data_IF_650285692328
#
_entry.id   IF_650285692328
#
_cell.length_a   1.000
_cell.length_b   1.000
_cell.length_c   1.000
_cell.angle_alpha   90.00
_cell.angle_beta   90.00
_cell.angle_gamma   90.00
#
_symmetry.space_group_name_H-M   'P 1'
#
loop_
_entity.id
_entity.type
_entity.pdbx_description
1 polymer ?
#
# COMPACT_ATOMS: atom_id res chain seq x y z
N UNK A 1 -8.75 7.85 -14.17
CA UNK A 1 -10.20 6.92 -13.10
C UNK A 1 -10.51 6.79 -12.00
N UNK A 2 -11.49 7.43 -10.84
CA UNK A 2 -11.30 7.66 -9.98
C UNK A 2 -12.47 5.90 -9.41
N UNK A 3 -11.82 5.56 -7.89
CA UNK A 3 -12.27 4.30 -7.97
C UNK A 3 -13.29 3.98 -6.74
N UNK A 4 -14.27 4.45 -6.28
CA UNK A 4 -14.96 4.17 -4.68
C UNK A 4 -14.70 3.61 -3.79
N UNK A 5 -14.64 4.17 -3.05
CA UNK A 5 -14.07 2.67 -1.54
C UNK A 5 -15.20 2.73 -0.55
N UNK A 6 -15.13 1.51 -0.21
CA UNK A 6 -16.28 1.09 0.80
C UNK A 6 -15.33 1.25 1.92
N UNK A 7 -14.27 0.82 2.03
CA UNK A 7 -13.78 0.69 3.68
C UNK A 7 -12.01 0.89 3.36
N UNK A 8 -11.68 1.47 4.47
CA UNK A 8 -10.30 1.47 4.29
C UNK A 8 -9.77 1.22 5.89
N UNK A 9 -9.10 -0.13 6.05
CA UNK A 9 -8.83 -0.94 7.69
C UNK A 9 -7.68 -0.76 7.87
N UNK A 10 -6.68 -0.36 8.88
CA UNK A 10 -5.65 -0.29 9.38
C UNK A 10 -5.43 -0.96 10.49
N UNK A 11 -4.88 -2.35 10.32
CA UNK A 11 -4.76 -3.60 10.99
C UNK A 11 -2.72 -3.22 11.38
N UNK A 12 -2.46 -2.33 12.87
CA UNK A 12 -1.41 -2.64 13.68
C UNK A 12 -0.66 -4.06 14.07
N UNK A 13 -1.63 -4.74 14.46
CA UNK A 13 -0.87 -5.92 14.75
C UNK A 13 -0.36 -6.63 13.86
N UNK A 14 -1.38 -6.82 12.63
CA UNK A 14 -0.76 -7.35 11.43
C UNK A 14 -0.01 -6.95 10.60
N UNK A 15 0.33 -5.15 10.79
CA UNK A 15 1.15 -4.27 10.26
C UNK A 15 0.41 -4.25 8.33
N UNK A 16 -1.04 -4.41 8.35
CA UNK A 16 -1.71 -4.54 6.81
C UNK A 16 -2.86 -3.30 6.84
N UNK A 17 -3.18 -2.91 5.70
CA UNK A 17 -3.92 -1.82 5.59
C UNK A 17 -4.60 -2.48 3.97
N UNK A 18 -5.97 -2.76 4.75
CA UNK A 18 -7.15 -3.57 3.81
C UNK A 18 -8.11 -2.61 3.19
N UNK A 19 -8.23 -2.40 2.18
CA UNK A 19 -8.72 -1.53 0.89
C UNK A 19 -9.58 -2.42 0.20
N UNK A 20 -11.32 -1.92 0.54
CA UNK A 20 -11.99 -2.35 -0.08
C UNK A 20 -13.32 -1.89 -0.83
N UNK A 21 -13.25 -1.83 -2.34
CA UNK A 21 -13.53 -1.16 -3.39
C UNK A 21 -15.39 -1.67 -3.37
N UNK A 22 -16.24 -0.14 -3.96
CA UNK A 22 -17.32 -0.90 -4.03
C UNK A 22 -17.97 0.20 -5.10
N UNK A 23 -18.36 -0.22 -6.57
CA UNK A 23 -18.48 -1.38 -6.90
C UNK A 23 -16.92 -2.53 -6.74
N UNK A 24 -17.17 -3.65 -6.95
CA UNK A 24 -15.41 -4.77 -7.13
C UNK A 24 -14.80 -4.47 -8.39
N UNK A 25 -13.66 -4.26 -7.93
CA UNK A 25 -12.54 -4.06 -9.63
C UNK A 25 -12.86 -5.27 -9.78
N UNK A 26 -13.32 -5.05 -11.73
CA UNK A 26 -13.16 -5.38 -12.80
C UNK A 26 -11.93 -6.72 -13.01
N UNK A 27 -11.64 -7.57 -13.49
CA UNK A 27 -10.28 -7.95 -13.99
C UNK A 27 -9.86 -7.65 -15.05
N UNK A 28 -8.59 -7.34 -15.32
CA UNK A 28 -7.96 -6.48 -16.14
C UNK A 28 -7.70 -5.00 -16.05
N UNK A 29 -8.17 -4.75 -14.60
CA UNK A 29 -8.41 -3.24 -14.41
C UNK A 29 -6.73 -2.78 -13.83
N UNK A 30 -6.29 -1.31 -13.77
CA UNK A 30 -5.34 -1.42 -13.01
C UNK A 30 -6.10 -0.03 -12.09
N UNK A 31 -5.15 -0.14 -11.13
CA UNK A 31 -5.14 0.36 -9.44
C UNK A 31 -4.45 0.79 -9.16
N UNK A 32 -3.99 2.19 -8.88
CA UNK A 32 -3.05 2.84 -8.64
C UNK A 32 -3.05 3.42 -6.92
N UNK A 33 -2.82 3.24 -6.09
CA UNK A 33 -2.72 3.21 -4.63
C UNK A 33 -1.77 4.46 -4.05
N UNK A 34 -2.04 5.22 -3.71
CA UNK A 34 -1.43 6.08 -2.94
C UNK A 34 -1.47 6.00 -1.51
N UNK A 35 -0.56 5.65 -0.81
CA UNK A 35 -0.14 5.79 0.52
C UNK A 35 0.45 6.71 1.03
N UNK A 36 -0.23 7.68 1.91
CA UNK A 36 0.40 9.16 2.86
C UNK A 36 0.58 8.43 4.50
N UNK A 37 1.86 8.60 4.56
CA UNK A 37 2.20 8.28 6.23
C UNK A 37 1.82 9.46 7.08
N UNK A 38 1.53 9.12 7.88
CA UNK A 38 1.03 10.46 8.97
C UNK A 38 2.07 11.04 9.84
N UNK A 39 3.22 10.05 9.98
CA UNK A 39 4.47 10.70 10.13
C UNK A 39 5.10 10.33 9.19
N UNK A 40 6.20 10.92 9.22
CA UNK A 40 7.79 11.42 8.47
C UNK A 40 8.28 9.30 8.53
N UNK A 41 8.09 8.19 7.26
CA UNK A 41 8.76 7.39 8.06
C UNK A 41 10.87 7.70 8.10
N UNK A 42 10.86 6.43 9.02
CA UNK A 42 12.28 6.41 9.21
C UNK A 42 13.08 6.16 8.04
N UNK A 43 14.28 6.24 7.76
CA UNK A 43 15.22 5.91 6.81
C UNK A 43 15.29 4.19 6.27
N UNK A 44 14.98 4.31 5.28
CA UNK A 44 15.27 2.86 5.12
C UNK A 44 14.23 1.86 3.71
N UNK A 45 14.08 0.85 3.62
CA UNK A 45 13.53 0.09 2.65
C UNK A 45 12.57 -0.27 3.10
N UNK A 46 10.94 -0.33 2.36
CA UNK A 46 9.66 -0.58 3.08
C UNK A 46 9.46 -1.42 1.47
N UNK A 47 8.87 -2.80 2.09
CA UNK A 47 8.04 -3.78 1.07
C UNK A 47 6.73 -3.65 1.34
N UNK A 48 6.09 -3.87 0.84
CA UNK A 48 4.52 -4.03 0.88
C UNK A 48 4.10 -4.88 -0.22
N UNK A 49 3.54 -6.45 0.37
CA UNK A 49 2.88 -7.26 0.01
C UNK A 49 1.63 -6.79 -0.44
N UNK A 50 1.09 -7.16 -1.51
CA UNK A 50 0.06 -6.86 -2.38
C UNK A 50 -0.89 -8.37 -2.24
N UNK A 51 -1.63 -8.32 -1.63
CA UNK A 51 -2.51 -9.59 -2.14
C UNK A 51 -4.06 -9.16 -2.85
N UNK A 52 -4.71 -9.37 -3.35
CA UNK A 52 -5.77 -9.13 -3.65
C UNK A 52 -7.18 -10.15 -3.78
N UNK A 53 -8.26 -9.88 -3.13
CA UNK A 53 -8.86 -11.02 -2.84
C UNK A 53 -10.66 -10.43 -3.79
N UNK A 54 -11.36 -11.15 -4.38
CA UNK A 54 -11.71 -11.16 -5.30
C UNK A 54 -13.12 -11.07 -3.96
N UNK A 55 -14.17 -10.66 -4.85
CA UNK A 55 -15.42 -10.84 -3.86
C UNK A 55 -16.20 -11.82 -4.14
N UNK A 56 -16.18 -12.87 -3.15
CA UNK A 56 -17.37 -14.09 -2.86
C UNK A 56 -17.15 -15.08 -1.98
N UNK A 57 -18.17 -15.73 -1.51
CA UNK A 57 -18.10 -16.48 -0.11
C UNK A 57 -17.00 -17.35 -0.12
N UNK A 58 -16.11 -18.31 -1.09
CA UNK A 58 -15.06 -18.67 -1.16
C UNK A 58 -13.91 -17.71 -1.59
N UNK A 59 -13.71 -16.56 -1.46
CA UNK A 59 -12.76 -15.58 -2.20
C UNK A 59 -11.23 -16.86 -1.66
N UNK A 60 -10.34 -16.79 -2.57
CA UNK A 60 -8.91 -17.47 -2.18
C UNK A 60 -8.35 -15.93 -2.75
N UNK A 61 -6.74 -15.54 -1.99
CA UNK A 61 -6.48 -14.37 -1.61
C UNK A 61 -4.94 -14.51 -3.09
N UNK A 62 -5.19 -14.14 -3.92
CA UNK A 62 -3.68 -13.95 -4.66
C UNK A 62 -2.73 -13.08 -5.00
N UNK A 63 -1.48 -13.38 -4.12
CA UNK A 63 -0.61 -12.29 -4.03
C UNK A 63 0.23 -11.92 -5.51
N UNK A 64 -0.26 -10.62 -5.66
CA UNK A 64 0.79 -9.78 -7.13
C UNK A 64 1.85 -9.46 -7.00
N UNK A 65 2.59 -9.24 -5.89
CA UNK A 65 3.85 -9.23 -5.64
C UNK A 65 4.07 -8.33 -4.56
N UNK A 66 5.29 -7.32 -4.67
CA UNK A 66 5.76 -6.27 -3.73
C UNK A 66 5.82 -5.07 -4.45
N UNK A 67 5.38 -3.84 -3.74
CA UNK A 67 5.42 -2.76 -3.76
C UNK A 67 6.68 -2.53 -2.88
N UNK A 68 7.30 -1.34 -3.29
CA UNK A 68 8.57 -0.45 -2.55
C UNK A 68 9.09 0.59 -2.14
N UNK A 69 9.10 1.00 -1.26
CA UNK A 69 9.32 2.66 -1.08
C UNK A 69 10.27 2.61 -0.53
N UNK A 70 11.19 3.61 -1.00
CA UNK A 70 12.72 4.01 -0.66
C UNK A 70 12.44 5.40 0.56
N UNK A 71 13.25 5.38 1.18
CA UNK A 71 12.98 6.79 2.35
C UNK A 71 14.33 6.85 2.47
N UNK A 72 15.19 7.61 2.14
CA UNK A 72 16.81 8.14 2.39
C UNK A 72 16.59 9.27 3.30
N UNK A 73 17.40 9.55 4.36
CA UNK A 73 18.16 10.64 4.64
C UNK A 73 18.66 11.77 4.14
N UNK A 74 18.86 12.51 4.31
CA UNK A 74 19.14 13.85 3.93
C UNK A 74 20.73 13.78 4.28
N UNK A 75 21.69 13.29 3.90
CA UNK A 75 23.18 13.22 3.92
C UNK A 75 23.74 15.02 4.37
N UNK A 76 23.54 14.78 6.21
CA UNK A 76 23.90 16.41 6.37
C UNK A 76 25.93 15.94 6.39
N UNK A 77 26.48 16.15 5.10
CA UNK A 77 27.82 16.52 5.01
C UNK A 77 27.80 17.81 4.75
N UNK A 78 27.76 18.72 6.06
CA UNK A 78 28.20 20.41 5.86
C UNK A 78 29.77 20.28 5.81
N UNK A 79 30.31 20.32 4.98
CA UNK A 79 31.45 20.69 4.20
C UNK A 79 31.38 22.04 4.71
N UNK A 80 31.96 22.13 5.65
CA UNK A 80 32.60 23.73 6.62
C UNK A 80 34.04 23.88 5.34
N UNK A 81 34.14 24.74 4.64
CA UNK A 81 35.37 25.44 4.13
C UNK A 81 35.72 26.38 5.25
#
# INVERSE_FOLDING_TARGET
>A
MRFNLAAVDLDLADSSISVRFDPPIEPGQTIKLGLEPRRTPSEGIYLFGVTAIPAGDQAVGQFLGYGRLHFYGRDRRIIWR
#
